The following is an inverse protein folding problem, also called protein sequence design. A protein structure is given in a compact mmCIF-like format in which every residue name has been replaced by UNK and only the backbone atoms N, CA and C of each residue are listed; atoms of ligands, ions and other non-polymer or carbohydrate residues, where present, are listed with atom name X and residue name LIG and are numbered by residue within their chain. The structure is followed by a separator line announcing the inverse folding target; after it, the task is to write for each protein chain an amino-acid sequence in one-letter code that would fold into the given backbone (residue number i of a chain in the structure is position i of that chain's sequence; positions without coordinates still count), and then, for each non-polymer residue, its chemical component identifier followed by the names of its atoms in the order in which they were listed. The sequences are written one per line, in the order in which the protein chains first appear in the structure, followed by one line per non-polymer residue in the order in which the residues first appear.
data_IF_389490941345
#
_entry.id   IF_389490941345
#
_cell.length_a   1.000
_cell.length_b   1.000
_cell.length_c   1.000
_cell.angle_alpha   90.00
_cell.angle_beta   90.00
_cell.angle_gamma   90.00
#
_symmetry.space_group_name_H-M   'P 1'
#
loop_
_entity.id
_entity.type
_entity.pdbx_description
1 polymer ?
#
# COMPACT_ATOMS: atom_id res chain seq x y z
N UNK A 1 -6.35 5.09 -7.35
CA UNK A 1 -5.25 5.05 -7.16
C UNK A 1 -4.47 3.88 -6.23
N UNK A 2 -4.27 2.29 -7.09
CA UNK A 2 -4.31 1.06 -6.36
C UNK A 2 -3.09 0.50 -6.46
N UNK A 3 -2.84 1.40 -5.05
CA UNK A 3 -0.89 1.60 -4.15
C UNK A 3 -0.98 -0.14 -3.42
N UNK A 4 -0.04 -0.75 -3.74
CA UNK A 4 0.47 -1.61 -3.23
C UNK A 4 1.31 -1.51 -2.13
N UNK A 5 1.16 -2.37 -0.61
CA UNK A 5 2.13 -2.15 -0.06
C UNK A 5 2.42 -3.53 0.29
N UNK A 6 3.73 -3.70 0.74
CA UNK A 6 4.30 -4.79 1.89
C UNK A 6 4.85 -4.05 3.33
N UNK A 7 3.87 -5.13 4.06
CA UNK A 7 4.22 -4.79 5.34
C UNK A 7 5.05 -5.89 6.16
N UNK A 8 5.96 -5.83 7.66
CA UNK A 8 6.75 -6.37 8.02
C UNK A 8 6.94 -5.78 9.72
N UNK A 9 7.31 -6.97 10.31
CA UNK A 9 7.03 -6.60 11.59
C UNK A 9 7.72 -5.10 12.25
N UNK A 10 8.89 -4.33 11.61
CA UNK A 10 9.28 -3.32 11.66
C UNK A 10 9.39 -2.38 10.33
N UNK A 11 9.33 -2.49 9.66
CA UNK A 11 8.82 -1.74 8.64
C UNK A 11 7.62 -1.72 7.72
N UNK A 12 6.71 -0.63 6.88
CA UNK A 12 5.96 -0.37 5.76
C UNK A 12 6.40 0.62 4.71
N UNK A 13 6.42 -0.68 3.57
CA UNK A 13 6.70 -0.13 2.28
C UNK A 13 5.46 -0.01 1.21
N UNK A 14 5.82 1.18 0.20
CA UNK A 14 4.51 1.41 -0.63
C UNK A 14 5.49 0.92 -1.89
N UNK A 15 4.40 -0.26 -2.53
CA UNK A 15 5.44 -1.09 -3.52
C UNK A 15 4.76 -0.24 -5.31
N UNK A 16 5.72 -0.06 -5.94
CA UNK A 16 5.43 0.52 -7.05
C UNK A 16 4.40 -0.27 -8.45
N UNK A 17 3.71 0.32 -9.01
CA UNK A 17 2.84 -0.36 -9.63
C UNK A 17 3.09 -1.67 -10.47
N UNK A 18 4.57 -1.14 -11.17
CA UNK A 18 5.35 -1.92 -12.26
C UNK A 18 6.40 -2.81 -11.18
N UNK A 19 6.30 -2.92 -9.47
CA UNK A 19 6.68 -3.74 -9.25
C UNK A 19 6.27 -5.12 -9.21
N UNK A 20 6.58 -6.19 -9.94
CA UNK A 20 6.38 -8.12 -9.89
C UNK A 20 7.06 -8.99 -8.73
N UNK A 21 6.50 -9.34 -7.74
CA UNK A 21 6.82 -10.01 -6.82
C UNK A 21 7.09 -11.23 -7.66
N UNK A 22 8.50 -11.64 -7.39
CA UNK A 22 8.89 -13.15 -8.34
C UNK A 22 8.51 -14.24 -7.81
N UNK A 23 8.12 -14.81 -6.38
CA UNK A 23 8.35 -15.71 -5.53
C UNK A 23 7.11 -15.26 -4.99
N UNK A 24 5.88 -15.77 -4.78
CA UNK A 24 5.11 -15.58 -3.84
C UNK A 24 4.59 -16.63 -3.24
N UNK A 25 4.44 -16.95 -1.54
CA UNK A 25 4.31 -17.90 -0.69
C UNK A 25 2.57 -17.34 0.39
N UNK A 26 2.07 -18.65 0.35
CA UNK A 26 0.82 -18.63 1.26
C UNK A 26 0.79 -18.01 2.13
N UNK A 27 1.85 -18.67 3.39
CA UNK A 27 2.23 -17.87 4.66
C UNK A 27 3.49 -18.07 4.80
N UNK A 28 3.90 -16.60 6.17
CA UNK A 28 4.88 -16.15 6.60
C UNK A 28 5.43 -17.97 7.06
N UNK A 29 4.74 -19.14 7.80
CA UNK A 29 5.42 -20.60 7.81
C UNK A 29 6.28 -21.03 6.82
N UNK A 30 5.36 -20.79 5.64
CA UNK A 30 5.71 -21.48 4.39
C UNK A 30 7.08 -21.00 3.71
N UNK A 31 7.30 -19.70 3.58
CA UNK A 31 8.07 -18.77 3.18
C UNK A 31 9.61 -18.76 4.13
N UNK A 32 8.90 -19.38 4.97
CA UNK A 32 10.74 -19.64 6.06
C UNK A 32 10.97 -21.32 6.16
N UNK A 33 10.00 -22.18 5.87
CA UNK A 33 10.55 -23.65 6.26
C UNK A 33 10.05 -24.07 5.04
N UNK A 34 9.83 -23.55 3.92
CA UNK A 34 9.10 -23.97 2.49
C UNK A 34 9.18 -23.52 1.33
N UNK A 35 10.12 -22.96 1.01
CA UNK A 35 10.42 -21.75 0.35
C UNK A 35 9.87 -22.35 -1.09
N UNK A 36 10.57 -23.38 -1.57
CA UNK A 36 10.50 -24.18 -2.73
C UNK A 36 9.07 -24.59 -3.19
N UNK A 37 8.58 -24.72 -2.41
CA UNK A 37 7.10 -25.01 -2.62
C UNK A 37 5.93 -23.49 -3.28
N UNK A 38 6.76 -22.37 -2.74
CA UNK A 38 6.01 -21.25 -2.95
C UNK A 38 6.17 -21.30 -4.29
N UNK A 39 5.31 -19.90 -4.55
CA UNK A 39 4.46 -20.30 -6.43
C UNK A 39 5.39 -19.19 -7.04
N UNK A 40 6.56 -19.59 -7.73
CA UNK A 40 7.30 -18.79 -8.85
C UNK A 40 6.46 -18.13 -9.91
N UNK A 41 5.95 -16.69 -9.50
CA UNK A 41 5.65 -15.73 -10.55
C UNK A 41 5.94 -15.33 -11.90
N UNK A 42 7.23 -15.09 -11.73
CA UNK A 42 8.07 -14.93 -12.60
C UNK A 42 8.65 -15.87 -13.88
N UNK A 43 8.59 -15.59 -15.10
CA UNK A 43 9.03 -16.69 -15.68
C UNK A 43 10.27 -15.69 -16.26
N UNK A 44 11.54 -16.03 -16.52
CA UNK A 44 12.54 -16.37 -16.85
C UNK A 44 12.57 -16.24 -18.63
N UNK A 45 12.84 -15.34 -19.57
CA UNK A 45 12.88 -15.74 -20.80
C UNK A 45 14.32 -16.28 -21.03
N UNK A 46 14.48 -17.07 -21.30
CA UNK A 46 15.51 -18.44 -21.89
C UNK A 46 15.48 -17.88 -23.53
N UNK A 47 16.93 -17.86 -23.70
CA UNK A 47 16.99 -17.82 -24.81
C UNK A 47 17.31 -19.42 -25.63
N UNK A 48 17.93 -19.52 -24.91
CA UNK A 48 17.85 -21.49 -24.98
C UNK A 48 17.52 -21.80 -23.91
N UNK A 49 17.30 -23.26 -23.84
CA UNK A 49 16.55 -24.11 -22.26
C UNK A 49 18.16 -25.05 -22.22
N UNK A 50 19.03 -25.09 -22.88
CA UNK A 50 20.46 -25.62 -22.50
C UNK A 50 21.26 -25.14 -21.63
N UNK A 51 21.43 -23.64 -21.34
CA UNK A 51 22.23 -22.58 -20.51
C UNK A 51 21.62 -21.82 -19.74
N UNK A 52 21.50 -22.04 -18.35
CA UNK A 52 20.85 -21.17 -17.56
C UNK A 52 21.32 -19.16 -17.28
N UNK A 53 22.22 -19.47 -17.91
CA UNK A 53 23.17 -18.17 -18.22
C UNK A 53 22.50 -17.39 -19.03
N UNK A 54 21.73 -17.64 -19.61
CA UNK A 54 21.28 -17.46 -21.56
C UNK A 54 19.74 -16.90 -21.21
N UNK A 55 19.48 -17.51 -19.15
CA UNK A 55 18.05 -16.75 -18.80
C UNK A 55 17.88 -15.08 -18.46
N UNK A 56 17.22 -14.18 -19.22
CA UNK A 56 17.07 -13.06 -18.68
C UNK A 56 15.71 -13.12 -17.59
N UNK A 57 15.90 -13.37 -16.48
CA UNK A 57 15.04 -12.76 -15.33
C UNK A 57 14.92 -11.22 -14.88
N UNK A 58 14.02 -10.91 -14.68
CA UNK A 58 13.86 -9.70 -14.32
C UNK A 58 14.46 -9.24 -12.60
N UNK A 59 15.60 -8.63 -12.35
CA UNK A 59 16.17 -8.43 -11.20
C UNK A 59 15.36 -7.68 -9.86
N UNK A 60 13.84 -7.20 -10.09
CA UNK A 60 13.50 -6.40 -9.37
C UNK A 60 13.39 -7.06 -7.99
N UNK A 61 14.38 -6.24 -7.26
CA UNK A 61 14.59 -7.11 -5.88
C UNK A 61 13.57 -5.92 -4.08
N UNK A 62 12.88 -6.52 -3.60
CA UNK A 62 12.04 -5.52 -2.57
C UNK A 62 13.50 -4.57 -2.02
N UNK A 63 14.84 -5.17 -1.74
CA UNK A 63 16.08 -3.89 -1.32
C UNK A 63 15.99 -2.77 -1.92
N UNK A 64 15.60 -2.89 -3.87
CA UNK A 64 15.75 -1.59 -4.13
C UNK A 64 14.75 -1.16 -3.87
N UNK A 65 13.56 -1.11 -3.79
CA UNK A 65 12.32 -0.27 -3.08
C UNK A 65 12.71 0.47 -1.58
N UNK A 66 13.24 -0.59 -0.87
CA UNK A 66 13.82 -0.16 0.61
C UNK A 66 14.66 1.19 0.17
N UNK A 67 15.20 0.93 -0.68
CA UNK A 67 16.68 1.91 -0.86
C UNK A 67 16.33 3.25 -1.22
N UNK A 68 14.94 3.16 -1.57
CA UNK A 68 14.47 5.31 -1.77
C UNK A 68 13.42 4.87 -0.41
N UNK A 69 13.88 6.07 0.41
CA UNK A 69 13.12 6.40 1.22
C UNK A 69 11.68 7.16 1.10
N UNK A 70 11.37 7.77 -0.10
CA UNK A 70 10.18 8.01 -0.63
C UNK A 70 9.14 6.83 -0.62
N UNK A 71 9.46 5.25 -0.61
CA UNK A 71 8.63 4.14 -0.56
C UNK A 71 8.30 3.62 1.49
N UNK A 72 9.18 4.44 2.19
CA UNK A 72 9.58 4.00 3.30
C UNK A 72 8.07 5.00 4.36
N UNK A 73 7.11 4.60 4.89
CA UNK A 73 6.19 4.57 5.47
C UNK A 73 7.13 5.63 6.71
N UNK A 74 6.18 6.67 7.40
CA UNK A 74 5.37 7.75 6.96
C UNK A 74 5.61 8.27 5.59
N UNK A 75 4.36 7.98 4.58
CA UNK A 75 4.17 9.15 3.23
C UNK A 75 3.57 9.86 3.79
N UNK A 76 4.22 11.14 3.84
CA UNK A 76 3.20 12.70 4.20
C UNK A 76 3.38 13.79 2.60
N UNK A 77 1.98 13.87 2.30
CA UNK A 77 1.70 15.30 1.40
C UNK A 77 0.66 16.09 1.95
N UNK A 78 0.67 17.33 1.31
CA UNK A 78 -0.04 18.11 2.01
C UNK A 78 -1.55 18.26 2.17
N UNK A 79 -1.95 17.33 1.39
CA UNK A 79 -3.97 16.47 1.72
C UNK A 79 -3.70 15.24 2.39
N UNK A 80 -2.69 14.28 2.11
CA UNK A 80 -3.02 12.68 2.81
C UNK A 80 -1.47 12.57 3.64
N UNK A 81 -1.41 11.93 4.79
CA UNK A 81 -0.62 11.30 5.27
C UNK A 81 -1.21 9.43 5.32
N UNK A 82 -0.34 8.99 4.70
CA UNK A 82 -0.12 7.60 4.82
C UNK A 82 0.31 6.98 6.05
N UNK A 83 0.21 6.05 7.15
CA UNK A 83 1.23 5.85 7.91
C UNK A 83 0.57 4.03 8.30
N UNK A 84 1.65 3.38 9.01
CA UNK A 84 1.85 2.28 9.20
C UNK A 84 1.55 1.82 10.41
N UNK A 85 0.72 1.21 10.67
CA UNK A 85 0.30 0.39 12.65
C UNK A 85 -0.02 -1.08 12.93
N UNK A 86 1.25 -1.64 13.39
CA UNK A 86 1.04 -3.45 13.10
C UNK A 86 0.93 -4.00 11.44
N UNK A 87 -0.05 -4.38 11.27
CA UNK A 87 -0.27 -5.01 9.92
C UNK A 87 -1.16 -4.55 9.00
N UNK A 88 -1.84 -2.95 9.61
CA UNK A 88 -3.04 -2.44 8.62
C UNK A 88 -2.26 -1.04 8.27
N UNK A 89 -2.66 -0.18 7.65
CA UNK A 89 -2.14 0.85 6.60
C UNK A 89 -2.92 1.55 7.05
N UNK A 90 -2.91 2.84 7.21
CA UNK A 90 -4.14 4.02 8.03
C UNK A 90 -3.88 5.42 6.52
N UNK A 91 -5.14 5.65 5.74
CA UNK A 91 -4.90 7.24 5.35
C UNK A 91 -5.49 8.11 6.02
N UNK A 92 -5.02 8.96 6.35
CA UNK A 92 -5.61 10.37 6.76
C UNK A 92 -5.59 11.69 6.13
N UNK A 93 -6.57 12.36 6.39
CA UNK A 93 -6.89 13.03 4.82
C UNK A 93 -7.14 14.45 5.79
N UNK A 94 -6.78 15.33 5.13
CA UNK A 94 -6.43 16.59 5.78
C UNK A 94 -7.95 17.39 5.67
N UNK A 95 -8.61 17.25 4.33
CA UNK A 95 -10.08 17.67 4.24
C UNK A 95 -11.06 16.72 3.68
N UNK A 96 -11.91 16.80 4.04
CA UNK A 96 -13.00 15.94 3.89
C UNK A 96 -14.32 16.83 3.54
N UNK A 97 -15.11 16.71 2.23
CA UNK A 97 -17.23 17.03 2.27
C UNK A 97 -17.45 15.84 2.24
N UNK A 98 -18.22 16.19 3.41
CA UNK A 98 -19.48 15.60 3.66
C UNK A 98 -21.10 16.03 2.91
N UNK A 99 -21.96 15.10 2.59
CA UNK A 99 -22.97 15.89 2.56
C UNK A 99 -23.96 14.89 2.86
N UNK A 100 -24.83 15.82 4.32
CA UNK A 100 -25.66 15.51 5.33
C UNK A 100 -27.03 15.76 4.75
N UNK A 101 -27.83 14.44 3.92
CA UNK A 101 -29.04 14.40 4.20
C UNK A 101 -30.28 14.30 5.55
N UNK A 102 -30.53 15.29 5.64
CA UNK A 102 -31.86 15.12 7.28
C UNK A 102 -33.27 15.08 6.55
N UNK A 103 -33.67 14.45 6.81
CA UNK A 103 -35.16 13.99 6.71
C UNK A 103 -36.20 14.12 7.70
N UNK A 104 -36.94 14.64 7.89
CA UNK A 104 -37.70 15.28 9.17
C UNK A 104 -39.40 15.15 8.62
N UNK A 105 -40.04 14.83 9.44
CA UNK A 105 -41.75 14.93 9.02
C UNK A 105 -42.18 16.40 9.66
N UNK A 106 -41.65 16.88 10.52
CA UNK A 106 -41.62 18.39 10.76
C UNK A 106 -40.74 18.91 10.70
N UNK A 107 -41.80 20.17 10.09
CA UNK A 107 -40.62 20.91 9.34
C UNK A 107 -39.77 22.16 10.47
N UNK A 108 -38.56 21.90 10.92
CA UNK A 108 -37.42 22.42 11.78
C UNK A 108 -37.33 23.33 11.07
N UNK A 109 -37.78 24.59 11.00
CA UNK A 109 -37.30 25.59 10.54
C UNK A 109 -36.57 26.59 11.83
N UNK A 110 -35.09 25.63 11.23
CA UNK A 110 -33.52 25.68 12.11
C UNK A 110 -33.01 27.34 11.31
N UNK A 111 -33.44 28.47 11.75
CA UNK A 111 -32.67 29.45 11.68
C UNK A 111 -32.51 30.80 13.07
N UNK A 112 -31.67 29.85 13.66
CA UNK A 112 -30.44 30.40 14.82
C UNK A 112 -29.44 31.01 14.44
N UNK A 113 -29.30 32.12 14.36
CA UNK A 113 -28.08 33.33 13.84
C UNK A 113 -27.29 33.18 14.86
N UNK A 114 -26.12 32.15 14.79
CA UNK A 114 -25.30 31.69 15.92
C UNK A 114 -23.69 32.66 15.27
N UNK A 115 -23.71 33.99 16.17
CA UNK A 115 -22.47 34.63 16.25
C UNK A 115 -21.49 33.93 16.57
N UNK A 116 -20.41 33.32 15.50
CA UNK A 116 -19.24 33.14 15.95
C UNK A 116 -18.04 33.48 17.09
N UNK A 117 -18.25 33.28 18.26
CA UNK A 117 -17.43 33.99 19.48
C UNK A 117 -16.30 33.61 19.23
N UNK A 118 -15.03 34.49 19.23
CA UNK A 118 -13.67 34.26 18.71
C UNK A 118 -12.79 33.21 20.18
N UNK A 119 -12.19 32.49 19.30
CA UNK A 119 -11.46 31.15 20.51
C UNK A 119 -10.97 31.50 20.96
#
# INVERSE_FOLDING_TARGET
MDRRYAIADNEALAILDNFELPVECISKTEASNNFEACRNRMACVCKSFKAPQACHCPRNALREIRADSSNRMPITTPSVEITSHKSEIYATLAETEVVLVVKSAILIESADFILEQPC
#
